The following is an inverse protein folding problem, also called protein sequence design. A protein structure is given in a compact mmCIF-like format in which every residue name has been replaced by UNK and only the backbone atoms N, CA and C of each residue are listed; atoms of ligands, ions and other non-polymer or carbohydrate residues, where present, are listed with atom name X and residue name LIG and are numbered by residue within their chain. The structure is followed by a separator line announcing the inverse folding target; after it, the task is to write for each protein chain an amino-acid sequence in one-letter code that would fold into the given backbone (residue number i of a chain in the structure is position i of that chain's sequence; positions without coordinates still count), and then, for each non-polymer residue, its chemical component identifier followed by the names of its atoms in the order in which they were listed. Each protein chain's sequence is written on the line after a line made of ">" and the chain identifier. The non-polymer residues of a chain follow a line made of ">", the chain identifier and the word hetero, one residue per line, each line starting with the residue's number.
data_IF_284242819369
#
_entry.id   IF_284242819369
#
_cell.length_a   1.000
_cell.length_b   1.000
_cell.length_c   1.000
_cell.angle_alpha   90.00
_cell.angle_beta   90.00
_cell.angle_gamma   90.00
#
_symmetry.space_group_name_H-M   'P 1'
#
loop_
_entity.id
_entity.type
_entity.pdbx_description
1 polymer ?
#
# COMPACT_ATOMS: atom_id res chain seq x y z
N UNK A 1 0.81 15.96 15.31
CA UNK A 1 -0.21 15.07 14.78
C UNK A 1 -0.81 14.78 15.48
N UNK A 2 -2.32 14.99 15.81
CA UNK A 2 -3.13 14.46 16.69
C UNK A 2 -3.55 13.11 16.94
N UNK A 3 -3.14 12.94 18.16
CA UNK A 3 -3.36 11.60 18.38
C UNK A 3 -4.53 11.26 18.55
N UNK A 4 -5.78 12.13 18.80
CA UNK A 4 -7.31 11.75 18.61
C UNK A 4 -7.55 11.79 17.47
N UNK A 5 -6.37 12.25 16.16
CA UNK A 5 -7.09 11.90 14.80
C UNK A 5 -6.44 9.90 14.17
N UNK A 6 -5.68 9.66 15.20
CA UNK A 6 -5.30 8.08 15.14
C UNK A 6 -6.28 7.16 16.10
N UNK A 7 -7.06 7.94 16.93
CA UNK A 7 -7.77 7.00 17.78
C UNK A 7 -8.90 6.39 16.82
N UNK A 8 -9.81 7.80 16.44
CA UNK A 8 -10.99 7.58 15.33
C UNK A 8 -11.03 6.98 14.45
N UNK A 9 -9.50 6.93 13.73
CA UNK A 9 -8.80 6.14 12.44
C UNK A 9 -8.95 4.67 12.59
N UNK A 10 -8.94 4.03 13.85
CA UNK A 10 -9.39 2.86 14.30
C UNK A 10 -10.65 2.46 14.56
N UNK A 11 -11.40 3.03 15.24
CA UNK A 11 -12.70 2.67 15.45
C UNK A 11 -13.55 2.10 14.83
N UNK A 12 -13.70 3.18 13.21
CA UNK A 12 -14.51 3.10 12.00
C UNK A 12 -13.11 2.06 10.57
N UNK A 13 -12.57 1.01 11.13
CA UNK A 13 -11.45 0.64 10.59
C UNK A 13 -12.21 -1.13 9.81
N UNK A 14 -13.16 -1.04 8.44
CA UNK A 14 -13.46 -2.42 8.70
C UNK A 14 -12.64 -3.45 7.90
N UNK A 15 -11.91 -2.83 7.54
CA UNK A 15 -10.88 -3.90 6.21
C UNK A 15 -9.97 -2.64 5.61
N UNK A 16 -8.56 -2.99 6.09
CA UNK A 16 -7.33 -2.14 5.26
C UNK A 16 -6.63 -2.88 4.63
N UNK A 17 -5.80 -2.82 3.22
CA UNK A 17 -4.79 -2.98 2.51
C UNK A 17 -3.54 -2.32 2.25
N UNK A 18 -2.67 -2.63 2.61
CA UNK A 18 -1.29 -1.67 1.86
C UNK A 18 -0.54 -2.38 1.28
N UNK A 19 -0.26 -1.38 0.24
CA UNK A 19 0.71 -1.73 -0.70
C UNK A 19 2.22 -0.42 -0.97
N UNK A 20 2.99 -1.83 -1.12
CA UNK A 20 4.30 -0.76 -0.85
C UNK A 20 5.27 -0.71 -1.60
N UNK A 21 5.62 0.29 -2.48
CA UNK A 21 6.21 0.31 -3.72
C UNK A 21 6.99 1.36 -3.76
N UNK A 22 8.52 1.37 -3.47
CA UNK A 22 9.65 2.09 -2.68
C UNK A 22 9.25 2.99 -2.48
N UNK A 23 9.46 4.36 -2.86
CA UNK A 23 9.31 5.69 -1.59
C UNK A 23 7.57 5.87 -1.31
N UNK A 24 6.72 5.31 -2.00
CA UNK A 24 5.54 5.43 -1.87
C UNK A 24 4.60 4.01 -1.30
N UNK A 25 3.85 4.32 -0.27
CA UNK A 25 3.25 3.50 0.39
C UNK A 25 1.43 3.63 0.09
N UNK A 26 0.97 2.72 0.11
CA UNK A 26 -0.54 3.23 -0.43
C UNK A 26 -1.42 2.03 0.33
N UNK A 27 -2.29 3.00 0.97
CA UNK A 27 -3.14 2.32 2.25
C UNK A 27 -5.01 2.63 1.11
N UNK A 28 -5.52 1.22 1.54
CA UNK A 28 -6.94 1.11 0.86
C UNK A 28 -7.53 0.26 2.14
N UNK A 29 -8.15 2.16 2.80
CA UNK A 29 -9.06 1.35 4.36
C UNK A 29 -10.68 1.80 3.37
N UNK A 30 -11.22 0.34 4.31
CA UNK A 30 -12.60 0.60 4.22
C UNK A 30 -13.46 1.02 5.61
N UNK A 31 -14.22 2.13 5.35
CA UNK A 31 -14.69 2.83 6.60
C UNK A 31 -16.05 2.96 6.51
N UNK A 32 -17.03 2.67 7.69
CA UNK A 32 -18.14 3.25 7.76
C UNK A 32 -18.66 4.38 8.12
N UNK A 33 -20.03 4.81 7.88
CA UNK A 33 -20.20 6.15 8.18
C UNK A 33 -20.54 6.02 9.04
N UNK A 34 -21.43 7.40 9.94
CA UNK A 34 -22.50 6.91 10.85
C UNK A 34 -23.96 6.69 10.66
N UNK A 35 -23.84 6.55 9.08
CA UNK A 35 -25.46 6.28 8.38
C UNK A 35 -25.23 4.83 8.49
N UNK A 36 -24.13 4.13 8.51
CA UNK A 36 -23.93 2.41 8.45
C UNK A 36 -23.24 2.19 6.90
N UNK A 37 -23.07 3.09 6.01
CA UNK A 37 -22.92 3.11 4.96
C UNK A 37 -21.35 2.90 4.55
N UNK A 38 -20.60 2.02 3.71
CA UNK A 38 -19.18 1.74 3.68
C UNK A 38 -18.64 2.99 2.37
N UNK A 39 -17.86 3.34 2.48
CA UNK A 39 -16.49 4.34 2.07
C UNK A 39 -15.15 3.62 1.79
N UNK A 40 -14.58 3.94 0.84
CA UNK A 40 -12.82 3.84 0.35
C UNK A 40 -12.05 5.05 0.86
N UNK A 41 -11.05 4.84 1.55
CA UNK A 41 -10.16 6.16 1.73
C UNK A 41 -8.96 5.38 0.85
N UNK A 42 -8.57 6.11 -0.08
CA UNK A 42 -7.13 5.67 -0.64
C UNK A 42 -6.49 6.88 -0.02
N UNK A 43 -4.82 6.89 0.21
CA UNK A 43 -4.38 7.55 0.89
C UNK A 43 -2.58 7.18 0.25
N UNK A 44 -2.08 8.30 -0.43
CA UNK A 44 -0.66 7.43 -0.84
C UNK A 44 0.12 8.38 -0.07
N UNK A 45 1.30 7.73 0.83
CA UNK A 45 1.95 8.45 1.55
C UNK A 45 3.18 8.30 0.76
N UNK A 46 3.98 8.81 0.35
CA UNK A 46 5.14 9.80 -0.50
C UNK A 46 6.35 9.82 0.65
N UNK A 47 7.50 9.06 0.43
CA UNK A 47 8.57 9.47 1.59
C UNK A 47 9.54 10.76 1.27
N UNK A 48 9.49 11.78 0.96
CA UNK A 48 10.31 12.68 0.84
C UNK A 48 11.54 13.19 1.83
N UNK A 49 12.77 13.26 0.99
CA UNK A 49 13.76 13.90 1.68
C UNK A 49 14.16 15.10 1.79
N UNK A 50 14.30 16.00 2.34
CA UNK A 50 14.26 17.06 2.10
C UNK A 50 15.87 17.36 1.78
N UNK A 51 16.42 18.88 1.37
CA UNK A 51 17.23 19.38 0.96
C UNK A 51 18.45 19.23 2.16
N UNK A 52 17.62 19.36 3.63
CA UNK A 52 18.65 19.21 4.62
C UNK A 52 18.61 17.76 5.58
N UNK A 53 18.27 16.92 4.67
CA UNK A 53 18.05 15.28 5.04
C UNK A 53 17.27 15.11 5.69
N UNK A 54 16.17 15.89 5.94
CA UNK A 54 15.30 15.29 7.00
C UNK A 54 14.41 14.21 6.65
N UNK A 55 13.79 13.51 7.12
CA UNK A 55 13.01 12.38 6.46
C UNK A 55 11.58 12.92 6.73
N UNK A 56 11.00 13.67 5.76
CA UNK A 56 9.40 13.85 5.90
C UNK A 56 8.48 12.68 5.07
N UNK A 57 7.09 12.72 5.48
CA UNK A 57 5.82 12.09 4.49
C UNK A 57 5.23 13.27 3.90
N UNK A 58 4.96 12.85 3.03
CA UNK A 58 3.55 13.69 2.47
C UNK A 58 2.49 12.68 1.32
N UNK A 59 1.04 12.99 2.52
CA UNK A 59 -0.32 12.22 2.39
C UNK A 59 -0.95 12.66 1.47
N UNK A 60 -0.97 12.07 0.38
CA UNK A 60 -2.56 12.44 -0.48
C UNK A 60 -3.90 11.65 -0.73
N UNK A 61 -4.91 11.90 -0.03
CA UNK A 61 -5.80 11.39 0.54
C UNK A 61 -7.07 11.51 -0.69
N UNK A 62 -8.08 10.00 -1.26
CA UNK A 62 -8.71 10.09 -1.88
C UNK A 62 -10.16 9.57 -1.16
N UNK A 63 -11.53 10.06 -1.18
CA UNK A 63 -12.23 9.57 -0.56
C UNK A 63 -13.49 8.89 -1.92
N UNK A 64 -13.78 7.58 -1.72
CA UNK A 64 -14.72 7.39 -2.71
C UNK A 64 -16.11 6.52 -2.11
N UNK A 65 -17.18 7.39 -2.07
CA UNK A 65 -18.19 6.67 -1.86
C UNK A 65 -19.24 5.57 -2.44
N UNK A 66 -20.02 4.76 -2.03
CA UNK A 66 -20.39 3.67 -2.80
C UNK A 66 -21.47 4.28 -4.02
N UNK A 67 -21.94 5.28 -4.24
CA UNK A 67 -21.92 5.38 -5.46
C UNK A 67 -21.61 5.32 -7.00
N UNK A 68 -20.43 5.75 -6.10
CA UNK A 68 -19.45 6.29 -7.47
C UNK A 68 -18.68 4.57 -7.70
N UNK A 69 -18.52 3.77 -6.83
CA UNK A 69 -17.47 2.46 -7.09
C UNK A 69 -17.41 1.96 -7.87
N UNK A 70 -18.67 1.60 -8.64
CA UNK A 70 -18.87 0.97 -10.32
C UNK A 70 -18.00 1.81 -11.54
N UNK A 71 -18.67 3.10 -11.72
CA UNK A 71 -17.83 3.92 -12.68
C UNK A 71 -16.69 3.85 -12.33
N UNK A 72 -16.27 4.07 -10.70
CA UNK A 72 -14.55 4.62 -10.53
C UNK A 72 -13.89 3.26 -10.71
N UNK A 73 -14.39 2.27 -10.71
CA UNK A 73 -13.49 0.55 -10.93
C UNK A 73 -13.95 0.50 -12.30
N UNK A 74 -14.58 0.50 -13.04
CA UNK A 74 -15.26 0.38 -14.53
C UNK A 74 -13.72 1.48 -15.43
N UNK A 75 -13.39 2.95 -15.08
CA UNK A 75 -12.64 3.63 -15.71
C UNK A 75 -11.15 3.21 -15.78
N UNK A 76 -10.90 2.92 -13.97
CA UNK A 76 -10.05 2.76 -13.20
C UNK A 76 -8.95 1.39 -14.03
N UNK A 77 -9.89 0.74 -14.29
CA UNK A 77 -9.59 -0.81 -14.87
C UNK A 77 -9.04 -0.52 -16.49
N UNK A 78 -10.24 0.21 -17.11
CA UNK A 78 -9.45 0.65 -18.36
C UNK A 78 -8.66 1.52 -18.69
N UNK A 79 -8.18 2.55 -18.28
CA UNK A 79 -7.21 3.36 -18.14
C UNK A 79 -5.79 2.65 -17.72
N UNK A 80 -5.80 1.69 -16.88
CA UNK A 80 -4.63 1.03 -16.57
C UNK A 80 -4.33 0.02 -17.04
N UNK A 81 -5.69 -1.12 -18.20
CA UNK A 81 -5.14 -1.83 -19.42
C UNK A 81 -4.90 -1.14 -20.15
N UNK A 82 -5.18 0.04 -20.20
CA UNK A 82 -4.82 0.92 -21.81
C UNK A 82 -3.75 0.68 -21.55
N UNK A 83 -2.89 1.52 -20.43
CA UNK A 83 -1.43 1.86 -20.01
C UNK A 83 -0.76 0.58 -20.49
N UNK A 84 -0.94 -0.47 -20.02
CA UNK A 84 -0.34 -2.43 -19.94
C UNK A 84 -0.01 -2.12 -21.28
N UNK A 85 -1.32 -2.11 -22.29
CA UNK A 85 -1.46 -2.83 -23.20
C UNK A 85 -0.25 -1.85 -24.58
N UNK A 86 -0.33 -0.51 -24.08
CA UNK A 86 0.58 0.69 -24.94
C UNK A 86 2.27 0.19 -24.40
N UNK A 87 2.46 0.39 -23.03
CA UNK A 87 3.47 0.17 -22.77
C UNK A 87 4.39 -1.23 -21.82
N UNK A 88 4.14 -2.07 -22.25
CA UNK A 88 3.78 -3.65 -21.62
C UNK A 88 3.60 -3.27 -19.88
N UNK A 89 3.98 -4.78 -19.34
CA UNK A 89 4.17 -4.55 -17.92
C UNK A 89 5.65 -3.99 -17.12
N UNK A 90 6.53 -3.85 -18.24
CA UNK A 90 7.76 -3.24 -17.09
C UNK A 90 8.31 -2.33 -16.82
N UNK A 91 8.45 -2.02 -15.85
CA UNK A 91 8.56 -0.87 -14.87
C UNK A 91 9.72 -0.60 -15.55
N UNK A 92 10.41 0.52 -16.58
CA UNK A 92 11.63 1.35 -16.92
C UNK A 92 11.92 2.13 -16.48
N UNK A 93 12.24 2.20 -14.77
CA UNK A 93 12.76 3.25 -14.07
C UNK A 93 13.89 2.93 -13.37
N UNK A 94 15.35 3.63 -14.56
CA UNK A 94 16.35 3.62 -13.86
C UNK A 94 16.51 4.03 -12.31
N UNK A 95 15.06 4.64 -11.67
CA UNK A 95 15.11 5.34 -10.32
C UNK A 95 14.30 3.96 -9.28
N UNK A 96 14.64 3.05 -9.97
CA UNK A 96 13.86 2.12 -8.71
C UNK A 96 14.39 0.89 -8.85
N UNK A 97 15.72 0.29 -9.72
CA UNK A 97 16.72 -0.36 -9.57
C UNK A 97 17.37 -0.65 -8.28
N UNK A 98 17.82 0.42 -8.13
CA UNK A 98 18.55 0.39 -6.56
C UNK A 98 18.46 0.10 -5.02
N UNK A 99 16.45 -0.30 -4.86
CA UNK A 99 16.15 -0.98 -4.47
C UNK A 99 15.38 -2.51 -4.39
N UNK A 100 15.02 -2.70 -5.54
CA UNK A 100 14.20 -3.63 -6.11
C UNK A 100 15.23 -5.42 -5.99
N UNK A 101 15.97 -5.42 -5.51
CA UNK A 101 16.28 -6.78 -4.83
C UNK A 101 15.19 -7.83 -4.55
N UNK A 102 14.23 -8.31 -5.58
CA UNK A 102 13.72 -9.23 -5.27
C UNK A 102 14.95 -10.48 -5.24
N UNK A 103 15.17 -11.16 -4.54
CA UNK A 103 15.93 -12.70 -4.73
C UNK A 103 14.68 -13.61 -5.29
N UNK A 104 14.61 -13.67 -6.92
CA UNK A 104 13.95 -14.29 -7.51
C UNK A 104 15.38 -15.68 -7.41
N UNK A 105 15.79 -16.47 -6.46
CA UNK A 105 16.35 -17.69 -6.65
C UNK A 105 15.02 -19.06 -6.64
N UNK A 106 14.82 -19.21 -7.55
CA UNK A 106 14.29 -20.53 -7.83
C UNK A 106 15.29 -21.60 -7.52
N UNK A 107 15.45 -22.27 -6.89
CA UNK A 107 15.79 -23.77 -7.39
C UNK A 107 14.96 -24.96 -6.10
N UNK A 108 14.43 -25.97 -7.48
CA UNK A 108 13.29 -26.62 -6.71
C UNK A 108 14.04 -28.14 -5.48
N UNK A 109 13.04 -28.46 -5.17
CA UNK A 109 13.13 -30.14 -4.50
C UNK A 109 11.87 -29.76 -3.72
N UNK A 110 10.71 -30.80 -3.80
CA UNK A 110 9.71 -31.59 -2.92
C UNK A 110 10.51 -32.11 -1.69
N UNK A 111 9.93 -31.76 -1.08
CA UNK A 111 9.35 -33.10 0.03
C UNK A 111 8.06 -32.11 1.11
N UNK A 112 6.82 -33.00 1.26
CA UNK A 112 6.18 -32.61 2.39
C UNK A 112 6.46 -32.05 3.93
N UNK A 113 5.56 -31.74 4.56
CA UNK A 113 4.54 -31.74 5.64
C UNK A 113 5.36 -30.80 6.67
N UNK A 114 3.87 -30.35 7.78
CA UNK A 114 4.07 -30.07 8.69
C UNK A 114 3.86 -28.74 9.54
N UNK A 115 3.41 -27.96 9.88
CA UNK A 115 3.33 -27.03 11.01
C UNK A 115 5.08 -26.66 11.59
N UNK A 116 5.41 -25.54 11.48
CA UNK A 116 5.70 -24.50 12.88
C UNK A 116 5.72 -23.67 12.59
N UNK A 117 4.40 -22.99 13.16
CA UNK A 117 4.70 -21.36 13.71
C UNK A 117 5.98 -20.55 13.71
N UNK A 118 6.30 -19.42 13.74
CA UNK A 118 7.15 -18.25 14.04
C UNK A 118 7.57 -17.22 13.05
N UNK A 119 6.45 -15.81 13.00
CA UNK A 119 7.17 -15.14 14.15
C UNK A 119 8.59 -14.69 13.71
N UNK A 120 8.90 -13.81 12.85
CA UNK A 120 10.03 -13.12 13.14
C UNK A 120 9.95 -12.04 14.20
N UNK A 121 10.49 -12.63 15.01
CA UNK A 121 11.08 -11.65 16.47
C UNK A 121 12.33 -10.81 15.78
N UNK A 122 12.00 -9.62 15.82
CA UNK A 122 13.02 -8.65 15.91
C UNK A 122 13.03 -7.92 17.12
N UNK A 123 14.15 -8.56 17.80
CA UNK A 123 15.10 -7.74 18.82
C UNK A 123 15.80 -6.27 18.31
N UNK A 124 15.86 -5.39 19.25
CA UNK A 124 15.91 -4.22 18.84
C UNK A 124 16.96 -3.93 20.19
N UNK A 125 17.89 -4.48 20.86
CA UNK A 125 19.11 -4.16 21.41
C UNK A 125 19.27 -2.43 20.71
N UNK A 126 19.56 -1.57 21.93
CA UNK A 126 19.89 -0.70 22.49
C UNK A 126 20.61 0.22 20.59
N UNK A 127 20.15 1.73 20.48
CA UNK A 127 20.64 2.51 20.30
C UNK A 127 19.12 3.82 19.74
#
# INVERSE_FOLDING_TARGET
>A
MNDFENVEKKENEIFSKVLRAGKRTYFFDVRETKAGDYYLTITESKKNISEEGALGFKKFKIYLYKEDFKNFKDIFEETTAFIIKETGEKVISERHRDDFHLQSEENKDNANSANISNYTNVEFDDI
#
